data_IF_288330066474
#
_entry.id   IF_288330066474
#
_cell.length_a   1.000
_cell.length_b   1.000
_cell.length_c   1.000
_cell.angle_alpha   90.00
_cell.angle_beta   90.00
_cell.angle_gamma   90.00
#
_symmetry.space_group_name_H-M   'P 1'
#
loop_
_entity.id
_entity.type
_entity.pdbx_description
1 polymer ?
#
# COMPACT_ATOMS: atom_id res chain seq x y z
N UNK A 1 -0.07 -22.83 4.59
CA UNK A 1 -0.56 -23.25 3.34
C UNK A 1 -1.57 -24.49 3.69
N UNK A 2 -1.21 -25.19 5.03
CA UNK A 2 -2.03 -26.11 5.73
C UNK A 2 -3.67 -25.50 6.08
N UNK A 3 -3.59 -24.33 6.73
CA UNK A 3 -4.71 -23.74 6.94
C UNK A 3 -5.71 -23.30 5.72
N UNK A 4 -5.01 -23.00 4.71
CA UNK A 4 -5.65 -22.21 4.08
C UNK A 4 -6.23 -23.45 2.66
N UNK A 5 -6.13 -24.35 3.22
CA UNK A 5 -6.41 -25.49 2.27
C UNK A 5 -7.60 -26.13 1.84
N UNK A 6 -8.32 -26.35 0.39
CA UNK A 6 -9.69 -26.05 0.21
C UNK A 6 -10.46 -24.56 0.34
N UNK A 7 -9.18 -23.46 -0.10
CA UNK A 7 -10.20 -22.09 -0.13
C UNK A 7 -8.95 -21.24 -0.54
N UNK A 8 -8.60 -19.62 0.21
CA UNK A 8 -7.39 -19.14 -0.52
C UNK A 8 -6.60 -18.50 0.53
N UNK A 9 -5.52 -18.53 -0.22
CA UNK A 9 -3.65 -17.61 0.65
C UNK A 9 -4.06 -16.03 -0.05
N UNK A 10 -4.25 -15.23 0.89
CA UNK A 10 -3.92 -14.33 0.44
C UNK A 10 -2.57 -13.18 1.25
N UNK A 11 -1.61 -13.67 0.37
CA UNK A 11 -0.22 -12.92 1.02
C UNK A 11 0.35 -11.83 0.44
N UNK A 12 0.90 -11.00 1.43
CA UNK A 12 2.13 -9.54 0.59
C UNK A 12 2.95 -10.30 0.42
N UNK A 13 3.22 -9.89 -1.50
CA UNK A 13 4.50 -9.91 -1.65
C UNK A 13 5.83 -9.66 -0.99
N UNK A 14 5.77 -8.93 -0.44
CA UNK A 14 7.67 -7.95 -0.02
C UNK A 14 7.62 -9.00 1.55
N UNK A 15 6.27 -9.60 2.36
CA UNK A 15 6.89 -10.47 2.88
C UNK A 15 7.22 -11.82 2.64
N UNK A 16 6.21 -11.94 1.74
CA UNK A 16 6.57 -13.77 0.99
C UNK A 16 7.85 -13.38 0.17
N UNK A 17 8.68 -12.56 0.12
CA UNK A 17 9.92 -12.60 -0.52
C UNK A 17 10.90 -12.11 0.06
N UNK A 18 10.71 -11.31 1.41
CA UNK A 18 12.04 -11.17 2.89
C UNK A 18 12.20 -12.62 3.26
N UNK A 19 11.44 -13.52 3.62
CA UNK A 19 11.10 -14.75 4.14
C UNK A 19 12.13 -15.82 3.67
N UNK A 20 13.22 -16.19 3.68
CA UNK A 20 13.92 -17.47 3.08
C UNK A 20 13.18 -18.69 2.77
N UNK A 21 13.66 -18.88 1.05
CA UNK A 21 12.85 -20.22 0.88
C UNK A 21 11.63 -20.17 1.03
N UNK A 22 10.67 -19.19 1.36
CA UNK A 22 9.23 -18.90 1.24
C UNK A 22 8.74 -18.95 -0.14
N UNK A 23 9.31 -17.71 -0.63
CA UNK A 23 8.52 -18.03 -2.10
C UNK A 23 9.19 -19.53 -2.68
N UNK A 24 10.27 -19.32 -3.10
CA UNK A 24 10.63 -21.14 -3.45
C UNK A 24 9.79 -22.53 -3.30
N UNK A 25 9.22 -22.32 -1.68
CA UNK A 25 8.63 -23.36 -1.00
C UNK A 25 7.27 -23.25 -1.61
N UNK A 26 6.42 -21.88 -1.61
CA UNK A 26 5.23 -21.65 -2.23
C UNK A 26 5.35 -22.23 -3.57
N UNK A 27 5.95 -21.80 -4.25
CA UNK A 27 6.33 -22.69 -6.15
C UNK A 27 6.29 -23.61 -6.23
N UNK A 28 6.93 -24.31 -5.46
CA UNK A 28 7.35 -25.84 -5.20
C UNK A 28 6.18 -26.24 -5.29
N UNK A 29 5.09 -25.85 -3.97
CA UNK A 29 3.96 -26.84 -3.44
C UNK A 29 2.73 -26.12 -4.66
N UNK A 30 2.83 -25.77 -5.40
CA UNK A 30 2.05 -25.36 -6.24
C UNK A 30 2.41 -25.92 -7.76
N UNK A 31 3.63 -26.16 -7.71
CA UNK A 31 3.81 -27.19 -9.07
C UNK A 31 3.62 -28.73 -8.65
N UNK A 32 3.97 -28.61 -7.74
CA UNK A 32 3.68 -29.96 -7.24
C UNK A 32 2.36 -30.71 -6.43
N UNK A 33 1.28 -29.82 -6.58
CA UNK A 33 0.05 -29.61 -6.15
C UNK A 33 -0.11 -30.29 -4.90
N UNK A 34 1.04 -30.68 -4.16
CA UNK A 34 0.82 -30.97 -2.30
C UNK A 34 1.57 -30.38 -1.86
N UNK A 35 1.27 -30.31 -0.44
CA UNK A 35 2.17 -29.81 0.63
C UNK A 35 3.11 -30.58 1.13
N UNK A 36 4.23 -30.63 1.50
CA UNK A 36 5.55 -31.23 1.79
C UNK A 36 6.41 -30.40 3.19
N UNK A 37 6.06 -31.19 3.85
CA UNK A 37 6.84 -30.25 5.80
C UNK A 37 8.58 -30.59 5.26
N UNK A 38 9.43 -29.65 4.88
CA UNK A 38 10.60 -29.90 4.77
C UNK A 38 11.04 -29.19 5.85
N UNK A 39 12.01 -29.81 6.96
CA UNK A 39 12.97 -29.33 7.64
C UNK A 39 14.11 -28.08 7.10
N UNK A 40 13.89 -27.22 7.03
CA UNK A 40 15.24 -26.37 6.68
C UNK A 40 16.44 -26.90 6.84
N UNK A 41 16.90 -27.78 7.52
CA UNK A 41 18.48 -28.27 7.27
C UNK A 41 18.40 -29.15 6.43
N UNK A 42 16.92 -30.22 5.78
CA UNK A 42 17.08 -30.62 4.38
C UNK A 42 16.74 -30.27 3.14
N UNK A 43 16.19 -29.04 3.13
CA UNK A 43 16.01 -28.17 2.37
C UNK A 43 17.34 -27.68 1.93
N UNK A 44 18.44 -27.35 2.68
CA UNK A 44 19.71 -26.86 2.28
C UNK A 44 20.59 -28.31 2.30
N UNK A 45 20.48 -29.54 2.42
CA UNK A 45 21.38 -30.63 2.28
C UNK A 45 22.06 -30.67 3.24
N UNK A 46 21.81 -30.19 4.39
CA UNK A 46 23.16 -30.79 5.55
C UNK A 46 22.95 -31.61 6.25
N UNK A 47 21.53 -32.24 6.17
CA UNK A 47 20.60 -33.70 7.11
C UNK A 47 20.43 -34.75 6.23
N UNK A 48 21.26 -35.63 6.08
CA UNK A 48 20.30 -36.89 5.52
C UNK A 48 20.34 -38.01 6.90
N UNK A 49 19.43 -37.63 7.40
CA UNK A 49 18.85 -38.70 8.62
C UNK A 49 17.84 -39.04 8.01
N UNK A 50 17.54 -40.64 8.13
CA UNK A 50 16.40 -41.08 7.70
C UNK A 50 15.16 -40.53 8.63
N UNK A 51 14.77 -39.55 8.57
CA UNK A 51 13.45 -38.98 9.72
C UNK A 51 12.31 -39.89 9.06
N UNK A 52 11.29 -40.02 9.11
CA UNK A 52 10.24 -40.58 8.72
C UNK A 52 9.20 -38.86 8.12
N UNK A 53 9.52 -39.32 6.87
CA UNK A 53 8.86 -38.32 6.30
C UNK A 53 7.43 -38.12 6.02
N UNK A 54 6.40 -37.42 6.81
CA UNK A 54 5.14 -36.95 6.92
C UNK A 54 4.29 -37.44 5.25
N UNK A 55 3.31 -37.98 5.27
CA UNK A 55 2.90 -38.02 3.65
C UNK A 55 2.36 -36.90 3.30
N UNK A 56 2.87 -36.49 1.82
CA UNK A 56 2.39 -35.23 1.38
C UNK A 56 1.10 -35.46 1.47
N UNK A 57 0.62 -34.34 1.59
CA UNK A 57 -1.04 -33.29 1.62
C UNK A 57 -1.40 -33.24 0.19
N UNK A 58 -2.47 -33.41 -0.63
CA UNK A 58 -2.74 -32.50 -1.61
C UNK A 58 -3.26 -31.21 -1.02
N UNK A 59 -2.64 -30.41 -2.16
CA UNK A 59 -2.68 -28.88 -2.13
C UNK A 59 -4.45 -28.22 -3.36
N UNK A 60 -5.01 -27.63 -2.68
CA UNK A 60 -6.58 -27.40 -3.18
C UNK A 60 -6.58 -25.58 -2.77
N UNK A 61 -5.40 -25.06 -3.15
CA UNK A 61 -5.35 -23.39 -2.81
C UNK A 61 -5.46 -22.77 -3.96
N UNK A 62 -6.11 -21.71 -3.96
CA UNK A 62 -6.36 -20.10 -4.39
C UNK A 62 -5.18 -19.22 -4.00
N UNK A 63 -4.22 -19.09 -4.63
CA UNK A 63 -3.16 -17.67 -4.22
C UNK A 63 -3.68 -16.63 -5.22
N UNK A 64 -3.67 -16.01 -3.84
CA UNK A 64 -3.99 -14.06 -4.08
C UNK A 64 -2.45 -13.61 -3.50
N UNK A 65 -1.28 -12.92 -4.50
CA UNK A 65 0.01 -12.38 -3.69
C UNK A 65 -0.42 -10.92 -3.76
N UNK A 66 -0.66 -9.75 -3.21
CA UNK A 66 -0.91 -9.22 -3.07
C UNK A 66 0.33 -7.71 -2.70
N UNK A 67 0.91 -6.74 -3.61
CA UNK A 67 1.53 -6.16 -3.86
C UNK A 67 1.67 -4.88 -4.55
N UNK A 68 2.96 -4.19 -3.99
CA UNK A 68 3.48 -3.00 -4.97
C UNK A 68 3.29 -3.34 -6.86
N UNK A 69 3.20 -2.40 -7.77
CA UNK A 69 2.81 -2.85 -9.01
C UNK A 69 4.49 -2.98 -9.75
N UNK A 70 5.66 -2.72 -9.03
CA UNK A 70 6.98 -2.61 -8.75
C UNK A 70 7.64 -4.13 -9.08
N UNK A 71 6.57 -4.85 -7.64
CA UNK A 71 7.15 -6.43 -7.19
C UNK A 71 6.69 -7.14 -7.94
N UNK A 72 5.62 -6.66 -8.83
CA UNK A 72 5.17 -7.66 -9.89
C UNK A 72 5.73 -7.81 -10.76
N UNK A 73 6.13 -6.45 -11.85
CA UNK A 73 7.16 -6.53 -12.43
C UNK A 73 8.56 -7.07 -12.39
N UNK A 74 8.94 -6.60 -11.50
CA UNK A 74 10.19 -7.58 -10.65
C UNK A 74 10.34 -9.25 -11.20
N UNK A 75 9.02 -9.65 -10.20
CA UNK A 75 8.69 -10.86 -10.41
C UNK A 75 8.16 -11.26 -11.69
N UNK A 76 7.74 -10.76 -12.87
CA UNK A 76 7.05 -11.43 -14.12
C UNK A 76 8.88 -11.50 -15.05
N UNK A 77 9.67 -10.50 -14.75
CA UNK A 77 10.95 -10.50 -15.50
C UNK A 77 11.81 -11.13 -15.14
N UNK A 78 11.62 -11.34 -14.28
CA UNK A 78 12.85 -12.08 -13.28
C UNK A 78 12.76 -14.23 -13.10
N UNK A 79 11.54 -14.04 -12.71
CA UNK A 79 11.14 -15.34 -12.22
C UNK A 79 10.05 -16.21 -13.08
N UNK A 80 10.46 -17.05 -14.08
CA UNK A 80 10.21 -17.77 -15.15
C UNK A 80 9.01 -18.45 -15.06
N UNK A 81 8.70 -19.12 -13.65
CA UNK A 81 7.53 -19.56 -12.99
C UNK A 81 6.52 -18.51 -12.77
N UNK A 82 6.45 -17.78 -13.00
CA UNK A 82 5.80 -16.14 -13.07
C UNK A 82 3.98 -16.24 -12.99
N UNK A 83 4.69 -15.95 -14.65
CA UNK A 83 3.87 -16.18 -15.72
C UNK A 83 3.05 -17.99 -15.33
N UNK A 84 3.69 -18.73 -15.20
CA UNK A 84 2.97 -20.16 -15.20
C UNK A 84 1.98 -20.42 -14.13
N UNK A 85 2.51 -19.86 -12.90
CA UNK A 85 2.03 -20.47 -11.34
C UNK A 85 0.83 -19.10 -11.28
N UNK A 86 0.63 -17.58 -11.74
CA UNK A 86 -0.25 -16.87 -11.66
C UNK A 86 -0.83 -16.29 -13.03
N UNK A 87 -1.39 -16.47 -13.14
CA UNK A 87 -2.51 -16.73 -14.57
C UNK A 87 -2.94 -15.04 -14.47
N UNK A 88 -3.98 -14.66 -13.90
CA UNK A 88 -4.71 -13.32 -13.77
C UNK A 88 -3.97 -12.41 -12.46
N UNK A 89 -3.40 -11.49 -13.70
CA UNK A 89 -3.16 -9.77 -12.51
C UNK A 89 -4.58 -9.15 -12.55
N UNK A 90 -4.94 -8.61 -12.00
CA UNK A 90 -5.37 -7.43 -11.31
C UNK A 90 -4.79 -6.28 -10.90
N UNK A 91 -4.31 -5.54 -11.83
CA UNK A 91 -3.61 -4.55 -11.46
C UNK A 91 -4.87 -3.29 -10.92
N UNK A 92 -4.45 -2.08 -10.42
CA UNK A 92 -5.67 -1.33 -9.37
C UNK A 92 -4.89 -0.34 -9.75
N UNK A 93 -5.39 1.08 -10.41
CA UNK A 93 -4.73 1.90 -10.76
C UNK A 93 -4.91 2.89 -9.69
N UNK A 94 -3.71 3.80 -9.16
CA UNK A 94 -3.56 4.79 -8.76
C UNK A 94 -4.30 6.09 -8.50
N UNK A 95 -5.31 6.31 -9.93
CA UNK A 95 -5.78 7.39 -10.17
C UNK A 95 -7.30 7.16 -10.06
N UNK A 96 -8.69 7.81 -10.21
CA UNK A 96 -9.67 7.89 -10.96
C UNK A 96 -9.93 8.79 -11.74
N UNK A 97 -11.06 8.99 -12.71
CA UNK A 97 -11.41 9.70 -13.47
C UNK A 97 -12.45 10.92 -12.78
N UNK A 98 -12.36 12.33 -12.59
CA UNK A 98 -13.10 12.75 -12.02
C UNK A 98 -14.43 12.96 -12.83
N UNK A 99 -15.34 12.39 -12.24
CA UNK A 99 -16.82 12.34 -12.99
C UNK A 99 -17.35 12.64 -11.58
N UNK A 100 -18.98 13.42 -11.55
CA UNK A 100 -20.22 13.64 -10.57
C UNK A 100 -19.86 12.79 -9.77
N UNK A 101 -20.12 11.39 -10.19
CA UNK A 101 -19.98 9.96 -9.82
C UNK A 101 -19.39 9.41 -8.93
N UNK A 102 -17.89 10.02 -8.91
CA UNK A 102 -16.92 9.55 -8.37
C UNK A 102 -16.67 11.10 -7.52
N UNK A 103 -17.04 12.07 -7.47
CA UNK A 103 -17.19 13.30 -6.48
C UNK A 103 -18.07 12.89 -5.45
N UNK A 104 -19.28 12.03 -5.74
CA UNK A 104 -20.33 12.10 -4.97
C UNK A 104 -19.50 10.70 -4.05
N UNK A 105 -19.04 9.56 -4.59
CA UNK A 105 -18.40 8.13 -4.05
C UNK A 105 -17.16 8.38 -3.41
N UNK A 106 -16.56 10.21 -3.69
CA UNK A 106 -15.16 10.55 -3.06
C UNK A 106 -15.16 11.40 -1.08
N UNK A 107 -16.79 11.94 -1.49
CA UNK A 107 -17.26 12.49 -0.60
C UNK A 107 -17.74 11.68 0.75
N UNK A 108 -18.40 10.39 -0.07
CA UNK A 108 -19.10 9.29 0.99
C UNK A 108 -17.65 8.75 1.52
N UNK A 109 -16.08 8.56 0.72
CA UNK A 109 -15.08 8.56 1.41
C UNK A 109 -14.92 8.71 2.47
N UNK A 110 -14.73 10.37 2.36
CA UNK A 110 -14.60 11.44 3.36
C UNK A 110 -15.82 10.70 4.34
N UNK A 111 -17.06 10.94 4.57
CA UNK A 111 -17.85 10.45 5.26
C UNK A 111 -17.58 9.44 6.00
N UNK A 112 -17.65 8.61 5.17
CA UNK A 112 -17.23 7.37 5.80
C UNK A 112 -15.69 7.32 7.02
N UNK A 113 -14.87 7.50 6.51
CA UNK A 113 -13.47 8.05 7.18
C UNK A 113 -13.77 8.93 8.37
N UNK A 114 -14.52 9.85 8.76
CA UNK A 114 -14.85 10.59 9.52
C UNK A 114 -15.56 9.62 10.98
N UNK A 115 -16.54 8.70 10.49
CA UNK A 115 -17.10 7.73 10.98
C UNK A 115 -16.42 6.64 11.76
N UNK A 116 -15.11 6.42 10.66
CA UNK A 116 -14.58 5.46 11.32
C UNK A 116 -13.11 5.94 12.03
N UNK A 117 -12.90 7.13 12.08
CA UNK A 117 -11.85 7.46 13.17
C UNK A 117 -12.46 8.29 13.99
N UNK A 118 -13.44 8.59 13.99
CA UNK A 118 -14.27 9.46 15.05
C UNK A 118 -13.64 10.83 15.04
N UNK A 119 -13.40 11.13 13.76
CA UNK A 119 -13.14 12.82 13.48
C UNK A 119 -14.24 13.68 13.87
N UNK A 120 -13.73 15.00 14.09
CA UNK A 120 -14.81 16.26 14.08
C UNK A 120 -15.44 16.26 12.81
N UNK A 121 -16.35 16.76 12.64
CA UNK A 121 -17.45 17.23 11.36
C UNK A 121 -17.07 17.87 10.56
N UNK A 122 -16.52 17.41 9.19
CA UNK A 122 -16.00 18.63 8.01
C UNK A 122 -17.28 19.34 8.06
N UNK A 123 -16.95 20.56 7.40
CA UNK A 123 -17.48 21.63 7.11
C UNK A 123 -17.24 21.37 4.92
N UNK A 124 -18.49 21.78 4.39
CA UNK A 124 -18.33 21.94 2.96
C UNK A 124 -16.86 22.59 2.14
N UNK A 125 -16.40 23.44 3.11
CA UNK A 125 -15.30 24.13 2.92
C UNK A 125 -14.01 23.28 3.07
N UNK A 126 -13.99 22.29 3.93
CA UNK A 126 -12.96 21.37 4.45
C UNK A 126 -12.99 20.29 3.48
N UNK A 127 -14.47 19.40 3.03
CA UNK A 127 -14.60 18.64 1.86
C UNK A 127 -13.88 19.20 0.59
N UNK A 128 -14.22 20.60 0.21
CA UNK A 128 -13.73 20.75 -1.30
C UNK A 128 -12.49 20.97 -0.98
N UNK A 129 -11.90 21.04 -0.07
CA UNK A 129 -10.11 21.55 -0.08
C UNK A 129 -9.61 20.02 0.20
N UNK A 130 -10.28 19.24 0.88
CA UNK A 130 -9.57 17.84 0.51
C UNK A 130 -9.76 17.35 -0.83
N UNK A 131 -10.57 17.64 -2.25
CA UNK A 131 -10.86 17.38 -3.12
C UNK A 131 -9.68 17.59 -3.83
N UNK A 132 -9.92 18.99 -3.76
CA UNK A 132 -8.54 19.81 -4.52
C UNK A 132 -7.55 19.14 -4.45
N UNK A 133 -7.12 19.23 -2.80
CA UNK A 133 -5.52 18.12 -2.53
C UNK A 133 -5.47 16.85 -3.14
N UNK A 134 -6.87 16.05 -3.38
CA UNK A 134 -6.21 15.32 -4.14
C UNK A 134 -6.66 15.04 -5.63
N UNK A 135 -7.02 16.19 -6.35
CA UNK A 135 -6.52 16.53 -7.56
C UNK A 135 -4.86 16.94 -7.53
N UNK A 136 -4.44 17.93 -6.81
CA UNK A 136 -2.89 17.81 -6.93
C UNK A 136 -2.29 17.04 -6.64
N UNK A 137 -2.18 15.86 -5.50
CA UNK A 137 -1.33 14.88 -5.44
C UNK A 137 -1.32 14.11 -7.33
N UNK A 138 -1.94 13.88 -8.34
CA UNK A 138 -2.31 13.09 -9.48
C UNK A 138 -1.81 14.54 -10.20
N UNK A 139 -1.78 15.82 -9.64
CA UNK A 139 -1.14 16.51 -10.91
C UNK A 139 -1.91 16.76 -12.27
N UNK A 140 -3.21 16.41 -12.34
CA UNK A 140 -4.16 16.28 -12.99
C UNK A 140 -5.47 16.98 -12.39
N UNK A 141 -6.55 18.16 -13.14
CA UNK A 141 -7.52 18.35 -13.12
C UNK A 141 -8.13 17.89 -13.03
N UNK A 142 -8.69 16.40 -14.11
CA UNK A 142 -9.39 15.27 -14.50
C UNK A 142 -9.43 14.21 -13.93
N UNK A 143 -8.51 13.91 -12.85
CA UNK A 143 -7.99 12.70 -12.07
C UNK A 143 -8.43 13.39 -10.50
N UNK A 144 -9.02 12.12 -9.29
CA UNK A 144 -8.46 12.04 -8.57
C UNK A 144 -7.94 11.06 -8.19
N UNK A 145 -6.66 11.37 -6.84
CA UNK A 145 -6.05 10.05 -6.31
C UNK A 145 -6.48 9.16 -5.88
N UNK A 146 -6.77 7.99 -6.02
CA UNK A 146 -6.87 6.46 -5.51
C UNK A 146 -6.44 6.12 -4.12
N UNK A 147 -5.15 6.64 -3.55
CA UNK A 147 -4.29 6.68 -2.95
C UNK A 147 -4.82 6.93 -1.59
N UNK A 148 -6.19 6.24 -0.87
CA UNK A 148 -7.39 6.26 0.02
C UNK A 148 -6.63 6.92 1.51
N UNK A 149 -5.49 6.55 1.55
CA UNK A 149 -4.76 5.94 2.75
C UNK A 149 -3.78 7.24 3.05
N UNK A 150 -3.05 7.93 2.17
CA UNK A 150 -3.04 9.93 2.31
C UNK A 150 -3.67 10.57 2.60
N UNK A 151 -4.96 10.56 1.85
CA UNK A 151 -6.62 11.04 2.15
C UNK A 151 -6.75 10.95 3.47
N UNK A 152 -6.65 9.90 4.12
CA UNK A 152 -7.14 9.73 5.65
C UNK A 152 -5.97 10.51 6.36
N UNK A 153 -5.33 10.01 6.42
CA UNK A 153 -3.61 10.59 7.21
C UNK A 153 -4.10 12.50 6.94
N UNK A 154 -4.61 12.94 5.92
CA UNK A 154 -4.33 14.40 5.70
C UNK A 154 -5.43 14.59 6.40
N UNK A 155 -6.61 13.86 6.77
CA UNK A 155 -8.16 13.97 7.09
C UNK A 155 -7.44 14.16 8.87
N UNK A 156 -7.05 13.23 9.24
CA UNK A 156 -6.48 12.89 10.90
C UNK A 156 -5.76 13.83 11.24
N UNK A 157 -5.00 14.71 10.38
CA UNK A 157 -3.97 15.57 10.52
C UNK A 157 -4.81 16.80 10.71
N UNK A 158 -5.68 17.64 9.89
CA UNK A 158 -6.62 18.35 10.12
C UNK A 158 -7.34 18.19 11.00
N UNK A 159 -8.00 16.97 11.12
CA UNK A 159 -9.13 17.21 12.74
C UNK A 159 -8.03 17.63 13.76
N UNK A 160 -7.13 16.86 14.03
CA UNK A 160 -5.67 17.44 14.99
C UNK A 160 -5.65 19.22 14.93
N UNK A 161 -5.81 19.99 13.74
CA UNK A 161 -5.33 21.33 13.91
C UNK A 161 -6.98 21.84 14.24
N UNK A 162 -7.96 21.29 13.82
CA UNK A 162 -9.06 21.99 14.83
C UNK A 162 -9.29 21.94 15.96
N UNK A 163 -8.79 20.54 16.67
CA UNK A 163 -8.73 20.28 17.75
C UNK A 163 -7.59 21.31 18.66
N UNK A 164 -6.33 21.46 18.47
CA UNK A 164 -5.73 22.41 18.80
C UNK A 164 -6.66 23.90 18.97
N UNK A 165 -6.92 24.05 17.54
CA UNK A 165 -7.92 25.49 17.40
C UNK A 165 -9.22 25.39 18.89
N UNK A 166 -9.33 24.46 19.09
CA UNK A 166 -10.54 24.14 20.43
C UNK A 166 -11.78 24.16 19.17
N UNK A 167 -11.78 24.15 17.82
CA UNK A 167 -13.18 24.33 16.96
C UNK A 167 -13.87 22.94 17.53
N UNK A 168 -15.27 23.15 16.80
CA UNK A 168 -15.83 21.33 16.87
C UNK A 168 -15.89 21.40 15.01
N UNK A 169 -15.36 21.91 14.41
CA UNK A 169 -15.43 21.65 13.28
C UNK A 169 -14.73 21.65 12.12
N UNK A 170 -14.20 20.67 11.34
CA UNK A 170 -12.96 21.50 10.67
C UNK A 170 -13.53 21.77 9.23
N UNK A 171 -12.50 22.74 9.19
CA UNK A 171 -12.72 24.39 8.07
C UNK A 171 -11.79 23.82 6.68
N UNK A 172 -11.64 24.28 5.42
CA UNK A 172 -9.86 23.89 4.31
C UNK A 172 -9.11 25.51 5.18
N UNK A 173 -9.13 25.90 6.32
CA UNK A 173 -8.45 26.77 7.08
C UNK A 173 -7.12 25.29 7.49
N UNK A 174 -7.75 24.66 8.68
CA UNK A 174 -7.56 23.07 9.23
C UNK A 174 -6.77 22.06 8.35
N UNK A 175 -7.85 22.40 6.75
CA UNK A 175 -7.09 21.43 6.04
C UNK A 175 -5.84 21.62 5.38
N UNK A 176 -5.66 23.10 5.17
CA UNK A 176 -4.70 23.89 4.48
C UNK A 176 -3.28 23.79 5.60
N UNK A 177 -3.88 24.13 6.59
CA UNK A 177 -2.25 24.13 7.89
C UNK A 177 -1.82 22.53 7.69
N UNK A 178 -2.98 21.22 7.73
CA UNK A 178 -2.10 19.82 7.71
C UNK A 178 -1.44 20.07 6.32
N UNK A 179 -2.18 20.15 5.44
CA UNK A 179 -1.02 20.22 4.12
C UNK A 179 0.26 20.85 3.88
N UNK A 180 -0.25 22.17 4.73
CA UNK A 180 1.45 22.90 5.06
C UNK A 180 2.56 22.26 5.91
N UNK A 181 2.00 21.73 6.92
CA UNK A 181 2.65 20.82 7.73
C UNK A 181 3.24 19.72 7.30
N UNK A 182 2.63 18.85 6.15
CA UNK A 182 3.17 17.40 5.83
C UNK A 182 4.62 18.24 4.43
N UNK A 183 3.83 19.16 3.58
CA UNK A 183 5.20 19.88 3.10
C UNK A 183 5.98 20.11 3.59
N UNK A 184 5.97 20.76 4.55
CA UNK A 184 7.89 21.66 5.84
C UNK A 184 8.53 20.29 6.48
N UNK A 185 7.53 19.26 6.34
CA UNK A 185 7.65 18.14 7.10
C UNK A 185 8.65 17.14 5.91
N UNK A 186 8.18 17.15 4.85
CA UNK A 186 8.68 16.77 3.41
C UNK A 186 10.03 17.63 2.91
N UNK A 187 9.95 18.69 3.07
CA UNK A 187 10.96 19.79 2.60
C UNK A 187 12.09 19.94 3.02
N UNK A 188 12.74 19.03 4.09
CA UNK A 188 13.43 19.23 4.62
C UNK A 188 14.95 18.53 4.04
N UNK A 189 14.85 17.74 2.95
CA UNK A 189 15.65 17.47 1.91
C UNK A 189 16.02 18.85 0.68
N UNK A 190 15.32 19.07 0.26
CA UNK A 190 14.62 20.53 -1.02
C UNK A 190 15.40 21.41 0.13
N UNK A 191 15.16 21.95 1.09
CA UNK A 191 15.94 22.99 1.66
C UNK A 191 17.01 22.54 2.27
N UNK A 192 18.12 21.76 2.29
CA UNK A 192 19.58 21.68 2.74
C UNK A 192 19.94 21.48 1.26
N UNK A 193 19.46 21.58 -0.07
CA UNK A 193 19.70 20.68 -1.05
C UNK A 193 19.79 22.79 -1.04
N UNK A 194 18.73 23.48 -1.17
CA UNK A 194 18.99 24.86 -1.49
C UNK A 194 20.01 25.84 -0.71
N UNK A 195 20.16 25.32 0.71
CA UNK A 195 21.24 25.77 1.26
C UNK A 195 22.43 25.79 1.11
N UNK A 196 22.67 24.14 0.63
CA UNK A 196 23.63 24.45 0.10
C UNK A 196 24.13 25.06 -1.93
N UNK A 197 23.13 25.41 -2.71
CA UNK A 197 23.36 26.01 -3.43
C UNK A 197 23.48 27.18 -3.18
N UNK A 198 23.29 28.16 -2.19
CA UNK A 198 23.41 29.25 -1.54
C UNK A 198 24.75 29.52 -1.11
N UNK A 199 25.43 28.54 -0.48
CA UNK A 199 26.80 28.57 -0.06
C UNK A 199 27.57 28.49 -0.76
N UNK A 200 27.37 27.80 -1.69
CA UNK A 200 28.33 27.83 -3.12
C UNK A 200 28.14 29.26 -3.65
N UNK A 201 26.98 29.79 -4.06
CA UNK A 201 26.99 31.21 -4.34
C UNK A 201 27.76 32.02 -3.57
N UNK A 202 28.66 31.83 -2.16
CA UNK A 202 28.70 32.79 -1.88
C UNK A 202 30.15 32.61 -1.60
N UNK A 203 30.44 31.96 -2.22
CA UNK A 203 32.73 31.78 -3.08
C UNK A 203 32.71 31.54 -4.00
N UNK A 204 31.82 32.01 -5.38
CA UNK A 204 32.52 32.80 -6.72
C UNK A 204 31.69 34.32 -6.57
#
# INVERSE_FOLDING_TARGET
>A
LHEANGGYLIVEARQLLTHPYAWEGLKRALRNEEIQIESPGQALGLIRTLTLEPEPVPLEVKIVVVGERLVYYLLDALDPDMDRLFKVMADFDDQIDRTEAQEDAYTDLIATTIDDRDLQPFDRSAVARVLEHSLRLVSDTEKLSAQVADIRDLMTEADHWAQDDQATTVTDAHVQQAIDAQVRRAGRLRDRVHESIEREKRYV
#
